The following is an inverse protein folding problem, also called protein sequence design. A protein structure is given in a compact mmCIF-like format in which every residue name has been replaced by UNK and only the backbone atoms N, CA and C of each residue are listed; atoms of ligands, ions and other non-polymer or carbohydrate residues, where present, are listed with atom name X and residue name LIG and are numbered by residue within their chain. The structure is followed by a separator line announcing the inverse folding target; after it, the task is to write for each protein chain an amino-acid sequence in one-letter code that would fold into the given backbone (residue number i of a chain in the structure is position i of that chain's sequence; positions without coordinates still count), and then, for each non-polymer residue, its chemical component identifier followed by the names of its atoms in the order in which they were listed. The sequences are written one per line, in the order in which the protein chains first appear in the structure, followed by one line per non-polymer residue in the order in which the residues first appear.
data_IF_668285020816
#
_entry.id   IF_668285020816
#
_cell.length_a   1.000
_cell.length_b   1.000
_cell.length_c   1.000
_cell.angle_alpha   90.00
_cell.angle_beta   90.00
_cell.angle_gamma   90.00
#
_symmetry.space_group_name_H-M   'P 1'
#
loop_
_entity.id
_entity.type
_entity.pdbx_description
1 polymer ?
#
# COMPACT_ATOMS: atom_id res chain seq x y z
N UNK A 1 -18.73 -14.56 0.82
CA UNK A 1 -17.36 -14.01 0.23
C UNK A 1 -17.09 -13.99 -1.34
N UNK A 2 -17.13 -13.22 -2.41
CA UNK A 2 -16.36 -13.03 -3.40
C UNK A 2 -15.10 -13.60 -3.79
N UNK A 3 -14.54 -14.65 -4.01
CA UNK A 3 -13.07 -14.67 -4.36
C UNK A 3 -12.46 -13.95 -5.10
N UNK A 4 -11.61 -13.15 -4.81
CA UNK A 4 -10.85 -12.32 -6.49
C UNK A 4 -9.87 -13.20 -6.36
N UNK A 5 -9.67 -13.38 -7.96
CA UNK A 5 -8.06 -14.22 -8.29
C UNK A 5 -7.48 -13.19 -8.99
N UNK A 6 -6.35 -12.80 -8.11
CA UNK A 6 -5.36 -11.79 -9.04
C UNK A 6 -4.75 -12.05 -9.93
N UNK A 7 -4.63 -12.01 -11.20
CA UNK A 7 -3.92 -12.69 -12.50
C UNK A 7 -3.32 -11.39 -13.25
N UNK A 8 -2.43 -11.89 -13.41
CA UNK A 8 -1.21 -10.40 -14.57
C UNK A 8 -0.61 -9.91 -12.65
N UNK A 9 0.07 -10.21 -12.16
CA UNK A 9 0.63 -9.22 -10.84
C UNK A 9 1.96 -10.18 -11.12
N UNK A 10 2.63 -8.93 -11.08
CA UNK A 10 4.09 -9.08 -10.54
C UNK A 10 4.76 -9.58 -9.92
N UNK A 11 5.43 -10.49 -9.92
CA UNK A 11 5.73 -11.60 -8.99
C UNK A 11 6.58 -10.36 -7.45
N UNK A 12 7.40 -9.87 -7.80
CA UNK A 12 7.95 -8.70 -6.67
C UNK A 12 6.45 -8.08 -5.97
N UNK A 13 5.39 -7.71 -6.63
CA UNK A 13 4.28 -7.25 -5.98
C UNK A 13 3.31 -8.40 -5.26
N UNK A 14 3.24 -9.16 -6.09
CA UNK A 14 2.69 -10.53 -5.20
C UNK A 14 3.27 -11.01 -3.45
N UNK A 15 4.90 -11.07 -3.79
CA UNK A 15 5.56 -11.07 -2.60
C UNK A 15 5.50 -9.83 -2.04
N UNK A 16 5.11 -8.46 -1.72
CA UNK A 16 4.86 -7.41 -1.23
C UNK A 16 3.60 -7.36 -0.55
N UNK A 17 2.07 -7.98 -1.02
CA UNK A 17 0.96 -8.25 -0.87
C UNK A 17 1.29 -9.30 0.39
N UNK A 18 1.44 -10.13 0.01
CA UNK A 18 1.88 -11.50 1.12
C UNK A 18 2.13 -11.00 2.50
N UNK A 19 3.91 -10.56 2.06
CA UNK A 19 4.34 -10.24 3.11
C UNK A 19 3.62 -8.72 4.06
N UNK A 20 2.65 -8.05 3.48
CA UNK A 20 1.86 -7.03 3.72
C UNK A 20 0.67 -7.85 4.77
N UNK A 21 -0.25 -8.68 3.98
CA UNK A 21 -1.22 -9.81 4.92
C UNK A 21 -0.62 -10.50 5.86
N UNK A 22 0.83 -10.50 5.49
CA UNK A 22 1.03 -11.60 7.20
C UNK A 22 1.22 -10.47 8.17
N UNK A 23 1.74 -9.39 7.72
CA UNK A 23 2.00 -8.17 8.89
C UNK A 23 1.00 -7.81 9.44
N UNK A 24 -0.54 -7.54 8.80
CA UNK A 24 -2.19 -7.57 9.40
C UNK A 24 -2.50 -8.86 9.83
N UNK A 25 -1.57 -9.56 9.99
CA UNK A 25 -2.34 -11.49 9.89
C UNK A 25 -3.81 -11.63 9.50
N UNK A 26 -3.71 -11.52 8.05
CA UNK A 26 -5.14 -11.40 7.25
C UNK A 26 -4.17 -12.90 6.43
N UNK A 27 -4.95 -13.38 5.41
CA UNK A 27 -5.06 -13.68 3.94
C UNK A 27 -5.24 -12.84 3.68
N UNK A 28 -4.26 -12.64 2.42
CA UNK A 28 -3.39 -12.39 1.02
C UNK A 28 -5.12 -11.50 0.83
N UNK A 29 -5.65 -12.71 0.43
CA UNK A 29 -7.19 -11.97 -0.42
C UNK A 29 -8.13 -11.03 0.46
N UNK A 30 -8.01 -11.22 1.77
CA UNK A 30 -8.83 -10.48 2.98
C UNK A 30 -7.96 -9.26 2.86
N UNK A 31 -6.45 -9.28 3.15
CA UNK A 31 -6.09 -7.91 2.97
C UNK A 31 -6.07 -6.89 1.24
N UNK A 32 -6.40 -7.73 0.35
CA UNK A 32 -6.14 -7.31 -0.90
C UNK A 32 -7.33 -6.24 -0.86
N UNK A 33 -8.92 -7.47 -0.62
CA UNK A 33 -10.41 -7.40 -0.52
C UNK A 33 -10.53 -5.70 0.41
N UNK A 34 -10.01 -5.81 1.40
CA UNK A 34 -9.59 -4.45 2.57
C UNK A 34 -9.42 -3.33 1.95
N UNK A 35 -7.85 -3.38 1.21
CA UNK A 35 -7.21 -2.05 0.76
C UNK A 35 -7.98 -1.49 -0.44
N UNK A 36 -8.61 -2.61 -1.30
CA UNK A 36 -9.98 -2.18 -2.37
C UNK A 36 -11.03 -1.14 -1.94
N UNK A 37 -11.40 -1.83 -0.70
CA UNK A 37 -12.48 -1.44 0.09
C UNK A 37 -12.02 -0.22 0.35
N UNK A 38 -11.30 0.33 1.10
CA UNK A 38 -10.11 1.31 1.43
C UNK A 38 -9.85 2.25 0.29
N UNK A 39 -9.86 1.88 -0.83
CA UNK A 39 -9.57 2.65 -2.13
C UNK A 39 -11.23 3.61 -2.91
N UNK A 40 -12.10 2.63 -2.62
CA UNK A 40 -13.39 3.00 -2.87
C UNK A 40 -14.09 3.84 -2.00
N UNK A 41 -13.98 4.26 -1.43
CA UNK A 41 -13.99 5.02 -0.20
C UNK A 41 -13.55 6.61 -0.88
N UNK A 42 -12.77 6.54 -1.58
CA UNK A 42 -11.61 7.70 -1.44
C UNK A 42 -12.01 7.73 -3.44
N UNK A 43 -12.91 9.39 -3.68
CA UNK A 43 -12.86 9.81 -4.89
C UNK A 43 -11.70 9.69 -6.01
N UNK A 44 -10.42 10.16 -5.38
CA UNK A 44 -8.78 10.27 -5.73
C UNK A 44 -7.99 9.59 -4.90
N UNK A 45 -7.12 8.63 -5.50
CA UNK A 45 -6.42 8.58 -4.65
C UNK A 45 -5.24 9.44 -3.94
N UNK A 46 -5.25 10.58 -4.64
CA UNK A 46 -4.84 11.72 -3.52
C UNK A 46 -5.27 11.91 -2.18
N UNK A 47 -6.75 11.76 -2.47
CA UNK A 47 -7.59 12.20 -1.12
C UNK A 47 -7.36 11.00 0.27
N UNK A 48 -6.57 9.71 -0.28
CA UNK A 48 -6.02 8.72 0.19
C UNK A 48 -5.08 8.71 0.75
N UNK A 49 -3.75 9.11 0.18
CA UNK A 49 -2.64 9.55 0.64
C UNK A 49 -2.87 10.73 2.00
N UNK A 50 -3.96 11.16 1.81
CA UNK A 50 -4.75 12.76 2.02
C UNK A 50 -4.81 12.07 4.05
N UNK A 51 -5.72 11.12 3.88
CA UNK A 51 -6.15 10.33 5.07
C UNK A 51 -5.03 9.41 5.37
N UNK A 52 -4.00 9.03 4.96
CA UNK A 52 -3.45 8.26 5.56
C UNK A 52 -2.57 8.46 6.86
N UNK A 53 -2.82 7.84 7.57
CA UNK A 53 -1.87 8.35 8.94
C UNK A 53 -0.83 7.46 9.10
N UNK A 54 0.29 7.97 9.35
CA UNK A 54 1.51 7.28 9.02
C UNK A 54 1.68 6.16 10.08
N UNK A 55 1.80 5.33 10.52
CA UNK A 55 2.27 4.12 11.71
C UNK A 55 3.37 4.85 12.38
N UNK A 56 2.85 5.23 13.64
CA UNK A 56 3.57 5.65 14.80
C UNK A 56 4.97 4.90 15.25
N UNK A 57 6.12 5.65 15.80
CA UNK A 57 6.84 4.66 16.25
C UNK A 57 8.04 3.98 14.63
N UNK A 58 7.68 3.91 13.36
CA UNK A 58 8.46 4.04 12.79
C UNK A 58 9.72 4.61 12.42
N UNK A 59 10.29 5.64 13.14
CA UNK A 59 11.20 6.76 13.05
C UNK A 59 11.62 7.81 11.82
N UNK A 60 10.75 7.05 10.74
CA UNK A 60 10.11 7.91 9.21
C UNK A 60 9.79 9.28 9.30
N UNK A 61 10.57 10.21 9.30
CA UNK A 61 9.74 11.30 9.16
C UNK A 61 9.08 11.77 7.97
N UNK A 62 8.45 12.70 7.47
CA UNK A 62 8.31 13.59 6.28
C UNK A 62 9.20 13.81 5.14
N UNK A 63 10.31 14.57 5.94
CA UNK A 63 11.52 14.44 5.59
C UNK A 63 12.24 13.97 4.56
N UNK A 64 12.27 12.35 5.39
CA UNK A 64 12.43 11.18 4.94
C UNK A 64 11.74 10.51 3.33
N UNK A 65 10.61 10.67 3.55
CA UNK A 65 9.64 10.11 2.51
C UNK A 65 9.90 11.17 1.44
N UNK A 66 10.16 12.77 1.68
CA UNK A 66 10.37 13.68 0.68
C UNK A 66 11.53 13.48 -0.26
N UNK A 67 12.65 13.11 0.46
CA UNK A 67 14.26 12.98 0.36
C UNK A 67 13.62 11.62 -0.78
N UNK A 68 13.07 10.42 -0.38
CA UNK A 68 13.43 9.41 -1.16
C UNK A 68 12.40 9.46 -2.56
N UNK A 69 11.47 10.39 -2.57
CA UNK A 69 10.90 11.01 -3.52
C UNK A 69 11.68 11.62 -4.92
N UNK A 70 12.30 12.69 -4.19
CA UNK A 70 13.78 13.61 -4.80
C UNK A 70 14.31 12.98 -5.39
N UNK A 71 14.99 11.72 -4.68
CA UNK A 71 16.49 11.13 -5.36
C UNK A 71 15.89 10.26 -6.13
N UNK A 72 14.65 9.74 -6.75
CA UNK A 72 14.15 8.86 -7.46
C UNK A 72 13.50 10.01 -9.01
N UNK A 73 13.11 10.84 -8.34
CA UNK A 73 13.15 11.73 -9.45
C UNK A 73 14.52 12.58 -10.31
N UNK A 74 15.20 12.32 -9.44
CA UNK A 74 16.75 13.50 -10.01
C UNK A 74 17.56 11.65 -11.05
N UNK A 75 17.31 10.43 -10.28
CA UNK A 75 17.74 9.34 -10.62
C UNK A 75 16.96 9.21 -12.25
N UNK A 76 15.96 9.73 -12.96
CA UNK A 76 15.31 9.58 -13.66
C UNK A 76 15.14 10.61 -14.48
#
# INVERSE_FOLDING_TARGET
MRRVNLRGVPDDVYEALARSAEVSRQSMNAFVMERLAELTQVLSVADYLMSYTPPAGTGITLNDAAAAVRDIREAS
#
